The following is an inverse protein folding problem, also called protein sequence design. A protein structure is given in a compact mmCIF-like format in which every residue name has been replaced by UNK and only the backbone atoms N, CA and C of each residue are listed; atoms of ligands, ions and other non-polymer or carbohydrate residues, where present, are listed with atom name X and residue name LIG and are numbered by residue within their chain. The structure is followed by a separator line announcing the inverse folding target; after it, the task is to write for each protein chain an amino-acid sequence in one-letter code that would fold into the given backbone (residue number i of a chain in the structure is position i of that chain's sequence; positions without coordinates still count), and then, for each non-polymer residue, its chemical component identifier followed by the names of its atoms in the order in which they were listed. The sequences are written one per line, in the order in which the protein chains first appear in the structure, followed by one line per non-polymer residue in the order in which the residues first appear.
data_IF_387165708414
#
_entry.id   IF_387165708414
#
_cell.length_a   1.000
_cell.length_b   1.000
_cell.length_c   1.000
_cell.angle_alpha   90.00
_cell.angle_beta   90.00
_cell.angle_gamma   90.00
#
_symmetry.space_group_name_H-M   'P 1'
#
loop_
_entity.id
_entity.type
_entity.pdbx_description
1 polymer ?
#
# COMPACT_ATOMS: atom_id res chain seq x y z
N UNK A 1 -16.38 -23.82 -6.90
CA UNK A 1 -15.51 -22.80 -6.88
C UNK A 1 -15.38 -22.83 -7.81
N UNK A 2 -14.68 -22.60 -9.05
CA UNK A 2 -13.00 -22.54 -9.78
C UNK A 2 -12.28 -21.95 -9.24
N UNK A 3 -10.67 -22.34 -9.73
CA UNK A 3 -9.45 -22.48 -9.12
C UNK A 3 -8.18 -22.65 -10.43
N UNK A 4 -7.34 -21.22 -10.45
CA UNK A 4 -6.71 -21.21 -10.66
C UNK A 4 -4.86 -21.69 -10.44
N UNK A 5 -4.15 -22.41 -10.83
CA UNK A 5 -2.71 -22.58 -10.85
C UNK A 5 -1.77 -21.33 -11.45
N UNK A 6 -1.31 -20.93 -9.97
CA UNK A 6 -0.26 -19.66 -10.63
C UNK A 6 0.87 -20.21 -9.71
N UNK A 7 2.24 -19.26 -10.39
CA UNK A 7 3.22 -19.56 -10.24
C UNK A 7 3.87 -18.81 -9.43
N UNK A 8 4.48 -18.71 -8.11
CA UNK A 8 4.96 -17.57 -7.20
C UNK A 8 6.39 -16.94 -7.54
N UNK A 9 6.67 -16.45 -7.55
CA UNK A 9 8.48 -15.49 -7.62
C UNK A 9 8.31 -14.43 -6.47
N UNK A 10 9.47 -15.21 -5.68
CA UNK A 10 9.49 -14.36 -4.53
C UNK A 10 11.28 -14.31 -4.23
N UNK A 11 11.30 -13.05 -2.90
CA UNK A 11 12.23 -12.77 -2.78
C UNK A 11 13.93 -12.80 -3.91
N UNK A 12 13.10 -11.66 -4.87
CA UNK A 12 13.85 -11.73 -5.99
C UNK A 12 13.76 -9.98 -6.25
N UNK A 13 14.05 -9.54 -7.54
CA UNK A 13 14.29 -8.00 -7.61
C UNK A 13 14.13 -8.13 -9.36
N UNK A 14 13.24 -6.75 -9.29
CA UNK A 14 13.41 -6.59 -10.67
C UNK A 14 14.50 -5.59 -10.72
N UNK A 15 14.74 -5.91 -12.45
CA UNK A 15 16.12 -5.56 -13.23
C UNK A 15 15.46 -4.05 -14.03
N UNK A 16 16.48 -3.11 -14.10
CA UNK A 16 16.02 -2.27 -15.35
C UNK A 16 15.79 -2.75 -16.76
N UNK A 17 15.68 -3.97 -17.16
CA UNK A 17 14.93 -4.19 -18.29
C UNK A 17 13.36 -4.94 -17.48
N UNK A 18 13.20 -4.73 -16.89
CA UNK A 18 11.63 -4.92 -16.43
C UNK A 18 11.52 -6.44 -16.25
N UNK A 19 12.96 -7.15 -15.77
CA UNK A 19 12.68 -8.68 -15.52
C UNK A 19 12.86 -8.86 -13.78
N UNK A 20 12.15 -10.11 -13.54
CA UNK A 20 12.25 -10.51 -12.03
C UNK A 20 13.14 -11.29 -11.96
N UNK A 21 14.33 -11.09 -11.38
CA UNK A 21 15.49 -11.83 -11.02
C UNK A 21 15.94 -12.41 -9.91
N UNK A 22 17.12 -12.93 -9.71
CA UNK A 22 17.22 -13.89 -8.35
C UNK A 22 16.37 -14.29 -7.79
N UNK A 23 15.33 -15.12 -8.02
CA UNK A 23 14.12 -15.36 -7.31
C UNK A 23 13.83 -16.76 -7.01
N UNK A 24 13.04 -17.02 -5.77
CA UNK A 24 12.39 -18.43 -5.70
C UNK A 24 11.42 -18.45 -5.93
N UNK A 25 10.89 -19.83 -6.44
CA UNK A 25 9.56 -20.29 -6.73
C UNK A 25 8.80 -21.36 -6.23
N UNK A 26 7.68 -20.62 -6.00
CA UNK A 26 6.55 -21.14 -5.21
C UNK A 26 5.29 -21.44 -6.24
N UNK A 27 4.27 -22.29 -5.51
CA UNK A 27 2.71 -22.68 -6.37
C UNK A 27 1.63 -22.41 -5.95
N UNK A 28 0.83 -21.84 -6.04
CA UNK A 28 -0.34 -21.25 -5.26
C UNK A 28 -1.50 -21.60 -6.22
N UNK A 29 -2.51 -22.17 -5.95
CA UNK A 29 -3.78 -22.03 -5.91
C UNK A 29 -4.85 -20.67 -5.62
N UNK A 30 -5.38 -20.33 -6.67
CA UNK A 30 -6.32 -18.71 -6.40
C UNK A 30 -7.66 -19.06 -6.64
N UNK A 31 -8.25 -18.50 -6.72
CA UNK A 31 -10.43 -18.75 -6.30
C UNK A 31 -10.10 -17.50 -7.13
N UNK A 32 -11.19 -18.04 -8.19
CA UNK A 32 -11.68 -16.39 -9.31
C UNK A 32 -12.59 -15.75 -9.10
N UNK A 33 -12.87 -16.00 -7.63
CA UNK A 33 -14.42 -14.63 -6.66
C UNK A 33 -13.55 -14.83 -5.71
N UNK A 34 -12.31 -14.62 -5.22
CA UNK A 34 -11.98 -14.19 -4.45
C UNK A 34 -11.82 -12.51 -4.19
N UNK A 35 -11.59 -11.78 -3.37
CA UNK A 35 -10.93 -10.48 -3.38
C UNK A 35 -9.45 -10.77 -3.18
N UNK A 36 -8.91 -9.17 -3.27
CA UNK A 36 -7.40 -8.82 -3.49
C UNK A 36 -7.03 -9.55 -1.91
N UNK A 37 -7.80 -9.12 -1.17
CA UNK A 37 -7.21 -9.49 0.58
C UNK A 37 -7.30 -11.01 0.82
N UNK A 38 -7.76 -11.79 0.36
CA UNK A 38 -7.78 -13.63 0.11
C UNK A 38 -6.94 -13.83 -0.67
N UNK A 39 -6.33 -12.92 -2.52
CA UNK A 39 -5.23 -13.09 -2.32
C UNK A 39 -3.77 -12.98 -1.46
N UNK A 40 -4.04 -11.74 -0.80
CA UNK A 40 -2.49 -11.10 -0.06
C UNK A 40 -2.85 -12.36 1.05
N UNK A 41 -3.50 -13.07 1.73
CA UNK A 41 -3.75 -13.50 3.30
C UNK A 41 -3.54 -15.17 2.10
N UNK A 42 -3.48 -15.78 1.40
CA UNK A 42 -2.86 -16.75 0.40
C UNK A 42 -1.61 -16.67 0.40
N UNK A 43 -1.03 -15.61 -0.58
CA UNK A 43 0.40 -15.53 -0.63
C UNK A 43 0.75 -15.25 0.67
N UNK A 44 0.69 -14.94 2.02
CA UNK A 44 1.30 -14.79 2.86
C UNK A 44 1.47 -16.16 3.50
N UNK A 45 0.14 -16.37 3.67
CA UNK A 45 0.37 -17.92 4.44
C UNK A 45 1.65 -18.96 3.84
N UNK A 46 1.24 -18.88 2.06
CA UNK A 46 2.10 -19.41 1.87
C UNK A 46 3.57 -19.54 1.75
N UNK A 47 4.21 -18.16 2.17
CA UNK A 47 5.43 -17.50 1.91
C UNK A 47 5.84 -17.59 3.55
N UNK A 48 5.09 -17.88 4.40
CA UNK A 48 5.45 -17.10 5.86
C UNK A 48 5.28 -16.17 6.19
N UNK A 49 5.08 -15.13 5.49
CA UNK A 49 5.21 -13.86 6.04
C UNK A 49 4.25 -13.13 6.65
N UNK A 50 4.92 -12.35 7.81
CA UNK A 50 3.90 -11.74 8.60
C UNK A 50 3.39 -10.73 8.35
N UNK A 51 2.03 -10.32 7.81
CA UNK A 51 1.30 -9.28 7.37
C UNK A 51 1.39 -8.12 8.36
N UNK A 52 1.77 -8.58 9.86
CA UNK A 52 1.57 -7.56 10.94
C UNK A 52 2.55 -6.35 10.70
N UNK A 53 4.14 -7.35 10.22
CA UNK A 53 5.03 -6.52 10.44
C UNK A 53 5.86 -5.92 8.77
N UNK A 54 4.93 -6.53 7.55
CA UNK A 54 5.33 -6.16 6.31
C UNK A 54 3.67 -6.24 5.79
N UNK A 55 4.56 -5.49 4.36
CA UNK A 55 3.34 -5.48 3.39
C UNK A 55 3.79 -6.25 2.10
N UNK A 56 2.78 -6.89 1.39
CA UNK A 56 2.99 -7.76 0.42
C UNK A 56 2.90 -6.94 -1.04
N UNK A 57 3.78 -6.17 -1.80
CA UNK A 57 3.83 -5.99 -3.05
C UNK A 57 3.22 -6.89 -4.18
N UNK A 58 2.38 -7.12 -5.34
CA UNK A 58 2.09 -8.17 -6.00
C UNK A 58 2.37 -7.74 -8.03
N UNK A 59 2.80 -8.12 -8.73
CA UNK A 59 2.80 -7.38 -9.65
C UNK A 59 2.95 -8.71 -10.64
N UNK A 60 2.95 -8.50 -12.50
CA UNK A 60 3.20 -9.40 -13.05
C UNK A 60 3.08 -8.87 -14.07
N UNK A 61 4.28 -9.52 -15.30
CA UNK A 61 4.90 -9.27 -16.60
C UNK A 61 3.91 -9.29 -17.51
N UNK A 62 3.20 -8.92 -18.38
CA UNK A 62 2.31 -8.87 -19.16
C UNK A 62 3.13 -9.02 -20.94
N UNK A 63 3.15 -10.44 -21.67
CA UNK A 63 4.22 -10.33 -22.27
C UNK A 63 4.06 -9.15 -23.61
N UNK A 64 5.28 -8.67 -24.21
CA UNK A 64 5.71 -7.53 -24.99
C UNK A 64 5.60 -6.44 -23.98
N UNK A 65 5.70 -6.46 -22.67
CA UNK A 65 5.53 -5.05 -22.12
C UNK A 65 6.56 -5.04 -21.43
N UNK A 66 7.63 -3.68 -20.94
CA UNK A 66 8.34 -3.40 -20.27
C UNK A 66 7.98 -3.22 -18.65
N UNK A 67 7.02 -2.84 -18.34
CA UNK A 67 6.23 -2.34 -17.01
C UNK A 67 5.86 -3.55 -16.33
N UNK A 68 5.94 -3.67 -15.36
CA UNK A 68 5.46 -4.52 -14.58
C UNK A 68 4.13 -3.93 -14.14
N UNK A 69 3.06 -5.14 -14.31
CA UNK A 69 1.09 -5.10 -13.73
C UNK A 69 1.56 -4.85 -12.29
N UNK A 70 0.55 -4.27 -11.70
CA UNK A 70 0.64 -3.89 -10.19
C UNK A 70 -0.83 -4.53 -10.35
N UNK A 71 -1.26 -5.49 -9.03
CA UNK A 71 -2.34 -5.73 -8.12
C UNK A 71 -2.51 -4.84 -6.77
N UNK A 72 -3.41 -4.26 -6.62
CA UNK A 72 -3.47 -3.23 -5.80
C UNK A 72 -4.63 -3.36 -4.81
N UNK A 73 -5.40 -3.69 -6.28
CA UNK A 73 -7.67 -3.95 -5.26
C UNK A 73 -8.15 -5.19 -6.10
N UNK A 74 -9.28 -5.23 -5.62
CA UNK A 74 -10.34 -6.72 -6.40
C UNK A 74 -10.53 -6.06 -7.51
N UNK A 75 -10.26 -5.09 -8.45
CA UNK A 75 -10.12 -4.58 -10.05
C UNK A 75 -9.07 -5.11 -10.20
N UNK A 76 -7.90 -5.30 -10.07
CA UNK A 76 -6.37 -5.57 -10.19
C UNK A 76 -6.83 -7.25 -10.72
N UNK A 77 -6.99 -7.61 -9.28
CA UNK A 77 -7.67 -9.32 -9.29
C UNK A 77 -8.28 -9.79 -10.15
N UNK A 78 -9.35 -9.34 -10.65
CA UNK A 78 -10.00 -9.96 -11.33
C UNK A 78 -9.63 -9.79 -12.77
N UNK A 79 -8.70 -8.49 -13.36
CA UNK A 79 -8.29 -8.56 -14.84
C UNK A 79 -7.08 -9.51 -14.49
N UNK A 80 -6.12 -10.03 -13.58
CA UNK A 80 -5.22 -11.07 -13.52
C UNK A 80 -5.61 -12.61 -13.49
N UNK A 81 -6.86 -12.53 -13.02
CA UNK A 81 -7.52 -13.96 -13.37
C UNK A 81 -8.30 -13.91 -14.52
N UNK A 82 -8.98 -12.96 -14.98
CA UNK A 82 -9.56 -13.04 -16.92
C UNK A 82 -8.58 -13.60 -17.36
N UNK A 83 -6.91 -13.00 -17.51
CA UNK A 83 -6.09 -12.97 -18.49
C UNK A 83 -5.59 -14.56 -18.16
N UNK A 84 -5.38 -15.56 -16.63
CA UNK A 84 -5.13 -16.41 -16.36
C UNK A 84 -6.10 -17.17 -16.86
N UNK A 85 -7.18 -16.80 -17.03
CA UNK A 85 -8.61 -18.32 -17.32
C UNK A 85 -8.00 -18.31 -18.83
N UNK A 86 -7.73 -17.31 -20.03
CA UNK A 86 -7.37 -17.10 -21.47
C UNK A 86 -5.98 -17.45 -21.13
N UNK A 87 -5.12 -17.91 -20.24
CA UNK A 87 -3.71 -18.00 -20.42
C UNK A 87 -3.49 -19.55 -19.46
N UNK A 88 -3.76 -20.37 -19.85
CA UNK A 88 -4.00 -21.73 -18.84
C UNK A 88 -2.73 -22.29 -18.71
N UNK A 89 -1.56 -22.17 -19.00
CA UNK A 89 0.24 -22.63 -18.95
C UNK A 89 0.42 -21.96 -17.32
N UNK A 90 1.08 -22.70 -16.72
CA UNK A 90 1.17 -22.75 -15.24
C UNK A 90 2.56 -21.55 -15.44
N UNK A 91 3.46 -21.76 -16.30
CA UNK A 91 4.21 -20.99 -16.09
C UNK A 91 4.39 -19.69 -16.37
N UNK A 92 2.71 -19.09 -17.49
CA UNK A 92 2.74 -18.22 -17.90
C UNK A 92 2.24 -17.49 -16.88
N UNK A 93 2.29 -15.51 -16.79
CA UNK A 93 2.31 -14.43 -15.79
C UNK A 93 2.29 -14.95 -14.32
N UNK A 94 3.52 -15.28 -13.93
CA UNK A 94 3.42 -15.36 -12.30
C UNK A 94 3.79 -14.27 -12.21
N UNK A 95 3.21 -14.35 -10.92
CA UNK A 95 3.39 -13.52 -9.48
C UNK A 95 4.48 -13.00 -8.91
N UNK A 96 5.34 -12.00 -9.06
CA UNK A 96 6.62 -11.38 -8.63
C UNK A 96 6.13 -10.73 -7.36
N UNK A 97 6.80 -11.43 -5.77
CA UNK A 97 6.06 -11.10 -4.85
C UNK A 97 7.16 -10.26 -4.13
N UNK A 98 7.21 -8.82 -3.65
CA UNK A 98 8.23 -7.83 -2.88
C UNK A 98 7.32 -7.92 -1.90
N UNK A 99 8.29 -7.80 -0.72
CA UNK A 99 7.94 -7.61 0.69
C UNK A 99 8.15 -6.20 1.44
N UNK A 100 7.87 -5.67 2.03
CA UNK A 100 8.41 -4.50 2.18
C UNK A 100 7.64 -4.10 3.69
N UNK A 101 8.61 -3.95 4.73
CA UNK A 101 9.02 -3.67 6.06
C UNK A 101 8.02 -2.62 6.21
N UNK A 102 6.91 -2.22 7.12
CA UNK A 102 6.39 -1.82 8.04
C UNK A 102 7.27 -0.90 8.63
N UNK A 103 7.37 0.69 8.64
CA UNK A 103 7.90 1.42 9.87
C UNK A 103 7.41 1.40 10.98
N UNK A 104 7.84 0.23 11.82
CA UNK A 104 6.94 -0.24 13.12
C UNK A 104 7.16 1.72 13.71
N UNK A 105 6.31 2.47 14.14
CA UNK A 105 7.00 3.55 14.83
C UNK A 105 7.06 2.73 16.05
N UNK A 106 8.32 2.49 16.52
CA UNK A 106 8.84 2.41 18.15
C UNK A 106 8.49 3.60 18.46
N UNK A 107 7.44 3.22 19.39
CA UNK A 107 7.17 4.30 20.53
C UNK A 107 8.47 4.69 21.26
N UNK A 108 8.96 5.56 20.84
CA UNK A 108 10.53 6.05 21.48
C UNK A 108 10.19 6.51 22.91
N UNK A 109 9.76 6.10 23.71
CA UNK A 109 9.90 6.76 24.96
C UNK A 109 10.26 8.39 24.77
N UNK A 110 9.18 9.06 25.22
CA UNK A 110 9.17 10.80 25.16
C UNK A 110 9.44 10.73 26.99
N UNK A 111 11.55 10.57 27.26
CA UNK A 111 11.65 10.74 28.55
C UNK A 111 11.19 11.92 28.83
N UNK A 112 10.05 12.00 30.20
CA UNK A 112 9.72 13.18 30.12
C UNK A 112 11.24 14.36 31.06
N UNK A 113 11.24 15.44 30.04
CA UNK A 113 12.43 15.80 30.32
C UNK A 113 12.52 17.41 29.68
N UNK A 114 12.19 16.76 28.29
CA UNK A 114 12.49 18.35 27.54
C UNK A 114 11.42 19.51 27.19
N UNK A 115 10.53 20.17 28.51
CA UNK A 115 9.70 21.24 28.01
C UNK A 115 10.63 22.53 27.94
N UNK A 116 11.04 22.67 26.62
CA UNK A 116 11.74 23.60 26.18
C UNK A 116 10.41 25.39 26.58
N UNK A 117 10.59 25.56 27.36
CA UNK A 117 9.50 27.05 27.97
C UNK A 117 9.76 28.20 26.38
N UNK A 118 8.96 28.17 26.02
CA UNK A 118 8.79 29.29 24.98
C UNK A 118 8.34 30.63 26.40
N UNK A 119 9.53 31.39 26.21
CA UNK A 119 9.16 32.65 26.91
C UNK A 119 8.20 33.75 26.17
N UNK A 120 7.29 34.49 27.05
CA UNK A 120 6.21 34.94 27.01
C UNK A 120 6.48 36.32 26.69
N UNK A 121 6.44 37.27 25.39
CA UNK A 121 6.49 38.62 25.12
C UNK A 121 5.66 38.79 24.15
N UNK A 122 4.30 39.23 24.40
CA UNK A 122 3.81 40.65 24.35
C UNK A 122 3.52 41.43 22.88
N UNK A 123 2.53 41.24 22.43
CA UNK A 123 1.30 42.00 22.59
C UNK A 123 0.51 41.74 21.56
N UNK A 124 -0.84 41.76 21.49
CA UNK A 124 -1.80 42.81 20.49
C UNK A 124 -2.57 42.18 18.99
N UNK A 125 -3.41 41.30 18.89
CA UNK A 125 -4.96 42.19 18.85
C UNK A 125 -6.10 41.60 19.01
N UNK A 126 -6.56 42.05 19.70
CA UNK A 126 -8.54 41.47 20.34
C UNK A 126 -9.11 41.18 18.95
N UNK A 127 -10.16 40.69 19.00
CA UNK A 127 -10.98 39.93 19.89
C UNK A 127 -12.13 38.85 19.77
N UNK A 128 -12.64 37.75 20.61
CA UNK A 128 -13.86 37.21 20.43
C UNK A 128 -14.47 36.08 19.19
N UNK A 129 -14.43 34.66 19.53
CA UNK A 129 -15.59 34.02 19.56
C UNK A 129 -15.49 33.03 20.04
N UNK A 130 -15.70 32.75 21.19
CA UNK A 130 -16.38 32.06 22.44
C UNK A 130 -17.12 30.53 21.41
N UNK A 131 -16.19 29.34 21.42
CA UNK A 131 -17.13 27.69 21.57
C UNK A 131 -15.98 27.15 21.71
N UNK A 132 -15.61 26.76 23.14
CA UNK A 132 -15.97 25.50 23.85
C UNK A 132 -16.20 24.02 23.03
N UNK A 133 -15.15 23.19 22.22
CA UNK A 133 -15.94 22.24 21.97
C UNK A 133 -14.74 21.33 22.26
N UNK A 134 -14.45 20.91 23.73
CA UNK A 134 -13.61 19.67 24.17
C UNK A 134 -14.40 18.19 23.49
N UNK A 135 -13.15 17.98 22.55
CA UNK A 135 -13.38 16.69 22.01
C UNK A 135 -12.63 15.88 22.99
N UNK A 136 -13.89 15.15 23.84
CA UNK A 136 -13.95 13.92 24.23
C UNK A 136 -14.01 12.95 23.19
N UNK A 137 -12.98 12.07 23.23
CA UNK A 137 -12.86 11.05 22.06
C UNK A 137 -13.74 9.60 23.04
N UNK A 138 -14.93 9.64 22.63
CA UNK A 138 -15.96 8.48 23.08
C UNK A 138 -15.72 7.60 21.83
N UNK A 139 -14.67 6.25 22.12
CA UNK A 139 -14.88 4.66 20.96
C UNK A 139 -16.17 4.65 20.75
N UNK A 140 -16.75 4.56 20.01
CA UNK A 140 -17.48 4.05 18.84
C UNK A 140 -16.71 4.05 17.34
N UNK A 141 -16.45 2.74 17.39
CA UNK A 141 -16.31 2.06 15.72
C UNK A 141 -17.18 2.41 14.58
N UNK A 142 -16.39 3.62 14.18
CA UNK A 142 -17.00 3.73 12.35
C UNK A 142 -15.58 4.23 11.71
N UNK A 143 -14.82 4.14 10.57
CA UNK A 143 -13.63 5.07 10.20
C UNK A 143 -13.63 6.23 9.37
N UNK A 144 -13.30 7.20 9.91
CA UNK A 144 -13.79 8.87 8.93
C UNK A 144 -12.72 8.49 8.34
N UNK A 145 -12.70 8.40 6.95
CA UNK A 145 -11.71 8.67 5.66
C UNK A 145 -11.08 10.37 6.08
N UNK A 146 -9.84 10.49 6.24
CA UNK A 146 -9.60 12.25 6.36
C UNK A 146 -8.07 11.25 5.22
N UNK A 147 -8.84 11.92 3.89
CA UNK A 147 -8.04 12.18 2.74
C UNK A 147 -7.11 13.51 2.91
N UNK A 148 -5.66 13.46 2.83
CA UNK A 148 -5.12 14.63 3.24
C UNK A 148 -4.65 15.38 1.65
N UNK A 149 -5.56 16.05 1.02
CA UNK A 149 -5.27 16.74 -0.28
C UNK A 149 -3.62 17.77 -0.36
N UNK A 150 -2.96 17.56 -0.49
CA UNK A 150 -1.88 18.14 -0.67
C UNK A 150 -1.89 18.72 -2.19
N UNK A 151 -2.64 20.12 -1.75
CA UNK A 151 -2.76 20.77 -2.70
C UNK A 151 -1.91 21.62 -3.43
N UNK A 152 -0.68 21.42 -3.63
CA UNK A 152 0.32 22.21 -4.41
C UNK A 152 -0.62 23.90 -4.99
N UNK A 153 -0.16 25.10 -4.80
CA UNK A 153 -0.66 25.90 -4.94
C UNK A 153 0.14 26.47 -6.31
N UNK A 154 -0.08 26.23 -7.18
CA UNK A 154 0.18 26.79 -8.63
C UNK A 154 -0.31 28.04 -8.50
N UNK A 155 0.86 29.09 -8.52
CA UNK A 155 0.78 30.18 -8.84
C UNK A 155 1.35 30.81 -10.12
N UNK A 156 0.23 30.95 -11.21
CA UNK A 156 0.38 31.26 -12.22
C UNK A 156 0.83 32.69 -12.30
N UNK A 157 1.58 33.69 -12.55
CA UNK A 157 1.58 34.51 -13.11
C UNK A 157 1.38 35.34 -13.57
N UNK A 158 0.24 35.83 -14.85
CA UNK A 158 -0.34 35.97 -16.14
C UNK A 158 0.74 37.11 -16.24
N UNK A 159 1.93 37.41 -16.90
CA UNK A 159 2.62 38.45 -17.42
C UNK A 159 1.87 39.00 -19.06
N UNK A 160 1.12 39.71 -19.37
CA UNK A 160 1.02 40.18 -20.72
C UNK A 160 0.15 41.01 -20.51
N UNK A 161 -0.06 42.10 -20.87
CA UNK A 161 0.90 43.18 -21.82
C UNK A 161 0.53 44.80 -21.46
#
# INVERSE_FOLDING_TARGET
MASLTVLLRHSGKWNDEGNYIDFSIEGILIKEYASFNDLVASISNQLGVDLSSKTIKIQYKVEGNCTPMEIHNDMGYRVYVELKKENREFGMYPLCITTIEKDLISGGSLNQGDIVQIDEAVQRYDSDIDDTMALDFVNSGEAIGVFELHKDLIISKTNQK
#
